data_IF_520476599578
#
_entry.id   IF_520476599578
#
_cell.length_a   1.000
_cell.length_b   1.000
_cell.length_c   1.000
_cell.angle_alpha   90.00
_cell.angle_beta   90.00
_cell.angle_gamma   90.00
#
_symmetry.space_group_name_H-M   'P 1'
#
loop_
_entity.id
_entity.type
_entity.pdbx_description
1 polymer ?
#
# COMPACT_ATOMS: atom_id res chain seq x y z
N UNK A 1 -3.69 9.04 -6.00
CA UNK A 1 -4.97 8.64 -4.91
C UNK A 1 -5.77 9.34 -4.44
N UNK A 2 -7.30 9.67 -5.53
CA UNK A 2 -8.25 10.51 -4.65
C UNK A 2 -8.71 10.79 -2.95
N UNK A 3 -8.31 9.33 -2.57
CA UNK A 3 -9.03 9.27 -1.23
C UNK A 3 -7.99 7.96 -0.62
N UNK A 4 -8.03 7.63 0.74
CA UNK A 4 -6.63 6.95 1.29
C UNK A 4 -7.84 5.38 1.22
N UNK A 5 -9.22 5.48 0.77
CA UNK A 5 -10.34 3.97 0.60
C UNK A 5 -9.68 3.33 -0.74
N UNK A 6 -9.03 4.44 -1.91
CA UNK A 6 -8.83 3.84 -2.59
C UNK A 6 -7.53 3.53 -2.93
N UNK A 7 -6.22 3.83 -1.86
CA UNK A 7 -5.32 3.25 -1.90
C UNK A 7 -4.83 2.47 -0.93
N UNK A 8 -5.88 1.72 -0.07
CA UNK A 8 -6.02 0.88 0.57
C UNK A 8 -6.78 -0.11 -0.37
N UNK A 9 -7.70 0.01 -0.90
CA UNK A 9 -8.19 -0.93 -2.40
C UNK A 9 -6.88 -1.24 -3.00
N UNK A 10 -6.09 -0.68 -3.59
CA UNK A 10 -5.05 -0.98 -4.25
C UNK A 10 -4.25 -1.69 -3.71
N UNK A 11 -3.78 -1.42 -2.59
CA UNK A 11 -2.72 -1.73 -1.60
C UNK A 11 -3.58 -3.84 -1.22
N UNK A 12 -4.17 -3.86 -0.77
CA UNK A 12 -5.33 -5.50 -0.90
C UNK A 12 -4.96 -6.07 -2.53
N UNK A 13 -5.46 -5.76 -2.79
CA UNK A 13 -5.56 -6.14 -4.21
C UNK A 13 -3.64 -6.79 -4.82
N UNK A 14 -2.82 -5.65 -4.46
CA UNK A 14 -1.59 -6.07 -4.54
C UNK A 14 -1.23 -7.12 -4.15
N UNK A 15 -1.67 -7.19 -2.34
CA UNK A 15 -1.33 -8.33 -1.41
C UNK A 15 -2.06 -9.51 -1.82
N UNK A 16 -3.31 -9.15 -2.39
CA UNK A 16 -3.98 -10.92 -2.67
C UNK A 16 -3.45 -11.50 -3.70
N UNK A 17 -2.15 -11.77 -4.44
CA UNK A 17 -1.92 -12.28 -5.89
C UNK A 17 -0.71 -13.22 -5.12
N UNK A 18 -0.58 -13.18 -4.07
CA UNK A 18 0.64 -13.96 -3.23
C UNK A 18 1.42 -13.11 -2.74
N UNK A 19 1.64 -11.47 -2.63
CA UNK A 19 2.07 -10.66 -2.04
C UNK A 19 2.28 -10.63 -0.76
N UNK A 20 2.96 -10.15 -0.50
CA UNK A 20 3.22 -10.05 1.62
C UNK A 20 3.04 -8.37 1.93
N UNK A 21 2.00 -8.37 2.33
CA UNK A 21 2.32 -7.29 3.19
C UNK A 21 3.31 -6.86 4.06
N UNK A 22 4.48 -5.70 3.88
CA UNK A 22 6.05 -5.52 4.59
C UNK A 22 5.56 -4.36 5.38
N UNK A 23 4.57 -3.64 5.24
CA UNK A 23 4.15 -2.46 5.73
C UNK A 23 2.40 -1.76 5.62
N UNK A 24 1.69 -2.45 6.59
CA UNK A 24 0.22 -2.09 6.05
C UNK A 24 0.47 -0.69 5.90
N UNK A 25 -0.51 -0.53 4.86
CA UNK A 25 -1.17 0.45 4.35
C UNK A 25 -2.00 1.85 5.50
N UNK A 26 -0.98 2.73 5.89
CA UNK A 26 -1.71 3.56 7.50
C UNK A 26 -1.33 5.28 7.20
N UNK A 27 -1.99 5.80 7.99
CA UNK A 27 -1.88 7.67 7.77
C UNK A 27 -0.43 7.10 8.62
N UNK A 28 0.68 7.64 8.08
CA UNK A 28 2.08 8.16 8.44
C UNK A 28 1.97 9.07 10.01
N UNK A 29 3.08 9.47 10.74
CA UNK A 29 3.24 10.51 11.78
C UNK A 29 3.18 11.88 10.84
N UNK A 30 4.03 12.05 9.28
CA UNK A 30 3.76 13.27 8.75
C UNK A 30 2.94 13.18 8.10
N UNK A 31 2.05 12.57 8.07
CA UNK A 31 0.45 13.03 7.25
C UNK A 31 -0.18 12.51 6.12
N UNK A 32 0.87 11.68 5.40
CA UNK A 32 0.77 11.22 4.34
C UNK A 32 -0.04 9.69 4.25
N UNK A 33 -0.88 8.67 3.59
CA UNK A 33 -1.02 7.65 3.65
C UNK A 33 0.28 7.15 2.96
N UNK A 34 0.60 5.62 4.11
CA UNK A 34 1.86 4.95 3.02
C UNK A 34 1.61 3.82 3.59
N UNK A 35 2.49 2.56 2.41
CA UNK A 35 1.85 1.13 2.36
C UNK A 35 3.25 0.32 1.30
N UNK A 36 3.55 -0.44 1.98
CA UNK A 36 4.13 -1.45 1.10
C UNK A 36 3.87 -2.81 1.13
N UNK A 37 3.76 -3.63 -0.12
CA UNK A 37 3.86 -4.92 -0.46
C UNK A 37 4.67 -5.53 -1.29
N UNK A 38 5.11 -6.36 -1.11
CA UNK A 38 6.03 -7.12 -2.03
C UNK A 38 5.22 -8.72 -2.30
N UNK A 39 5.37 -8.14 -3.93
CA UNK A 39 4.62 -9.25 -4.68
C UNK A 39 5.03 -10.55 -4.63
N UNK A 40 4.64 -11.61 -4.99
CA UNK A 40 5.10 -13.04 -5.54
C UNK A 40 6.16 -13.16 -6.23
N UNK A 41 6.54 -12.40 -6.79
CA UNK A 41 8.06 -12.20 -7.56
C UNK A 41 9.23 -11.77 -6.86
N UNK A 42 8.83 -10.88 -6.01
CA UNK A 42 9.82 -10.14 -4.95
C UNK A 42 10.36 -8.85 -5.38
N UNK A 43 9.18 -8.09 -5.70
CA UNK A 43 9.07 -6.67 -6.22
C UNK A 43 8.68 -6.03 -5.56
N UNK A 44 8.92 -5.19 -4.93
CA UNK A 44 7.95 -3.76 -4.06
C UNK A 44 7.35 -2.96 -4.31
N UNK A 45 6.59 -2.81 -4.19
CA UNK A 45 5.01 -1.71 -4.17
C UNK A 45 4.67 -1.01 -3.43
N UNK A 46 5.30 0.34 -3.81
CA UNK A 46 5.16 1.51 -2.65
C UNK A 46 3.65 2.01 -2.68
N UNK A 47 2.58 2.25 -2.11
CA UNK A 47 1.49 2.84 -2.42
C UNK A 47 1.50 4.24 -1.33
N UNK A 48 1.22 5.08 -2.18
CA UNK A 48 1.25 6.52 -1.27
C UNK A 48 0.29 7.40 -1.80
N UNK A 49 -0.30 7.91 -0.71
CA UNK A 49 -1.63 9.12 -1.03
C UNK A 49 -1.04 10.22 -0.45
N UNK A 50 -0.28 11.41 -1.15
CA UNK A 50 0.25 12.46 -0.31
C UNK A 50 -1.13 13.53 0.29
N UNK A 51 -1.19 14.11 1.45
CA UNK A 51 -1.75 14.87 1.96
C UNK A 51 -2.50 15.88 1.47
#
# INVERSE_FOLDING_TARGET
>A
MDSPEEGEALYAQLAQDGGTAVMPFALAPWGDYFGVVEDKFGFRWNVTKQG
#
